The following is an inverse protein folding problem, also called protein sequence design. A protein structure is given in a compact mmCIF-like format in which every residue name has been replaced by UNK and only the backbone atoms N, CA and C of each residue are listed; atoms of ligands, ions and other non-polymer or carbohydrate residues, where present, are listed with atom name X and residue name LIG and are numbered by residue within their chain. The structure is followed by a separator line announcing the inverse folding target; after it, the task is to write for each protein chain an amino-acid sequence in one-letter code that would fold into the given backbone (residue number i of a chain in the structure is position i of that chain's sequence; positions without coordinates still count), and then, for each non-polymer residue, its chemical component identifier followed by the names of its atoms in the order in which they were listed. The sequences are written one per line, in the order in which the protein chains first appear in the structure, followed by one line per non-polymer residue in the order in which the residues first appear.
data_IF_712118957667
#
_entry.id   IF_712118957667
#
_cell.length_a   1.000
_cell.length_b   1.000
_cell.length_c   1.000
_cell.angle_alpha   90.00
_cell.angle_beta   90.00
_cell.angle_gamma   90.00
#
_symmetry.space_group_name_H-M   'P 1'
#
loop_
_entity.id
_entity.type
_entity.pdbx_description
1 polymer ?
#
# COMPACT_ATOMS: atom_id res chain seq x y z
N UNK A 1 -25.44 14.53 2.49
CA UNK A 1 -24.61 14.78 1.50
C UNK A 1 -23.18 14.90 1.37
N UNK A 2 -22.81 16.16 2.44
CA UNK A 2 -22.01 16.75 2.91
C UNK A 2 -21.39 15.50 3.69
N UNK A 3 -22.22 14.69 5.01
CA UNK A 3 -21.43 13.93 5.69
C UNK A 3 -21.03 12.49 4.78
N UNK A 4 -21.69 12.11 3.56
CA UNK A 4 -21.30 11.30 2.61
C UNK A 4 -20.07 11.38 2.34
N UNK A 5 -19.35 12.82 1.50
CA UNK A 5 -18.23 13.58 1.27
C UNK A 5 -17.16 12.89 2.47
N UNK A 6 -17.27 13.57 3.25
CA UNK A 6 -16.34 13.64 4.57
C UNK A 6 -16.03 12.13 4.47
N UNK A 7 -17.19 10.77 4.26
CA UNK A 7 -16.70 9.62 5.37
C UNK A 7 -16.16 9.24 3.85
N UNK A 8 -16.45 9.36 2.79
CA UNK A 8 -15.61 8.75 2.06
C UNK A 8 -13.96 9.73 1.40
N UNK A 9 -13.75 10.79 2.07
CA UNK A 9 -12.45 11.13 2.12
C UNK A 9 -11.58 10.69 3.57
N UNK A 10 -12.44 10.27 4.52
CA UNK A 10 -11.48 10.16 5.47
C UNK A 10 -11.49 8.10 4.98
N UNK A 11 -12.09 7.91 4.41
CA UNK A 11 -12.15 6.51 4.02
C UNK A 11 -10.42 6.08 2.85
N UNK A 12 -10.89 7.12 1.88
CA UNK A 12 -9.70 7.48 0.72
C UNK A 12 -8.31 7.40 1.52
N UNK A 13 -8.52 8.85 2.41
CA UNK A 13 -7.30 9.15 2.89
C UNK A 13 -6.04 8.24 4.10
N UNK A 14 -7.25 7.30 4.57
CA UNK A 14 -6.70 6.08 5.41
C UNK A 14 -6.09 5.17 4.14
N UNK A 15 -6.62 4.94 3.05
CA UNK A 15 -5.84 3.72 2.04
C UNK A 15 -5.03 4.38 1.60
N UNK A 16 -4.42 5.85 1.27
CA UNK A 16 -3.46 6.51 0.92
C UNK A 16 -2.27 6.44 1.95
N UNK A 17 -2.91 6.29 3.43
CA UNK A 17 -1.73 6.51 4.81
C UNK A 17 -1.37 4.92 4.44
N UNK A 18 -1.98 3.99 4.44
CA UNK A 18 -1.99 2.83 4.37
C UNK A 18 -0.85 2.66 3.31
N UNK A 19 -0.95 3.03 2.02
CA UNK A 19 0.01 2.83 0.81
C UNK A 19 1.58 3.59 0.87
N UNK A 20 1.43 4.52 1.71
CA UNK A 20 2.48 5.94 1.85
C UNK A 20 3.12 4.24 3.26
N UNK A 21 2.88 4.34 4.30
CA UNK A 21 3.52 3.51 5.07
C UNK A 21 3.78 1.96 4.56
N UNK A 22 3.20 1.12 3.31
CA UNK A 22 3.49 0.51 2.73
C UNK A 22 5.04 0.59 1.89
N UNK A 23 4.91 1.76 1.40
CA UNK A 23 6.37 1.91 0.43
C UNK A 23 7.93 2.18 2.00
N UNK A 24 7.17 3.64 3.17
CA UNK A 24 8.07 3.15 3.91
C UNK A 24 8.63 2.04 4.74
N UNK A 25 7.60 1.02 4.79
CA UNK A 25 7.97 -0.15 5.34
C UNK A 25 8.82 -1.38 4.35
N UNK A 26 8.62 -0.30 3.11
CA UNK A 26 9.24 -1.24 1.54
C UNK A 26 11.02 -0.74 1.50
N UNK A 27 11.10 0.57 2.12
CA UNK A 27 12.58 1.04 2.08
C UNK A 27 13.07 1.01 3.47
N UNK A 28 12.74 0.98 4.88
CA UNK A 28 12.99 0.84 5.57
C UNK A 28 13.65 -0.39 6.52
N UNK A 29 13.54 -1.75 5.77
CA UNK A 29 13.86 -2.92 5.68
C UNK A 29 14.80 -3.44 4.52
N UNK A 30 15.76 -1.89 4.23
CA UNK A 30 17.08 -2.45 4.05
C UNK A 30 17.93 -2.96 4.11
N UNK A 31 18.34 -2.95 5.83
CA UNK A 31 19.40 -4.13 6.63
C UNK A 31 18.62 -5.28 6.19
N UNK A 32 17.81 -5.95 5.43
CA UNK A 32 16.89 -7.28 5.74
C UNK A 32 17.64 -7.79 4.05
N UNK A 33 17.69 -6.35 3.50
CA UNK A 33 17.99 -6.64 2.03
C UNK A 33 19.60 -6.97 1.70
N UNK A 34 20.32 -6.17 2.85
CA UNK A 34 21.74 -6.52 2.77
C UNK A 34 21.92 -8.17 3.52
N UNK A 35 21.11 -8.72 4.17
CA UNK A 35 21.43 -9.92 4.87
C UNK A 35 21.09 -11.22 3.50
N UNK A 36 20.22 -10.62 2.82
CA UNK A 36 19.60 -11.35 1.49
C UNK A 36 21.07 -11.47 0.88
N UNK A 37 21.13 -10.54 0.08
CA UNK A 37 22.42 -9.85 -1.06
C UNK A 37 23.51 -11.16 -0.56
N UNK A 38 23.90 -12.07 0.65
CA UNK A 38 25.18 -12.97 1.08
C UNK A 38 24.62 -14.08 0.51
N UNK A 39 23.15 -13.86 0.02
CA UNK A 39 22.64 -15.40 -0.36
C UNK A 39 22.11 -15.80 -1.74
N UNK A 40 21.55 -14.76 -2.06
CA UNK A 40 20.83 -14.31 -3.74
C UNK A 40 20.91 -13.54 -4.29
N UNK A 41 20.94 -12.95 -5.78
CA UNK A 41 21.07 -12.09 -6.22
C UNK A 41 20.46 -11.01 -5.59
N UNK A 42 20.03 -9.90 -6.15
CA UNK A 42 19.51 -8.44 -5.67
C UNK A 42 18.02 -8.41 -6.33
N UNK A 43 18.01 -8.90 -6.92
CA UNK A 43 16.40 -8.68 -7.87
C UNK A 43 16.06 -10.19 -7.28
N UNK A 44 16.03 -11.07 -7.20
CA UNK A 44 15.47 -12.12 -6.48
C UNK A 44 15.67 -11.96 -4.60
N UNK A 45 16.31 -11.32 -3.91
CA UNK A 45 16.60 -10.98 -2.69
C UNK A 45 14.97 -9.49 -2.75
N UNK A 46 15.35 -8.47 -3.65
CA UNK A 46 13.81 -7.54 -3.65
C UNK A 46 12.71 -8.08 -4.12
N UNK A 47 12.86 -9.00 -4.69
CA UNK A 47 11.24 -9.50 -5.32
C UNK A 47 10.64 -10.45 -3.58
N UNK A 48 11.81 -11.11 -2.99
CA UNK A 48 11.35 -11.96 -1.96
C UNK A 48 10.55 -10.64 -0.51
N UNK A 49 11.64 -9.47 -0.72
CA UNK A 49 11.98 -8.92 0.94
C UNK A 49 10.29 -7.99 0.57
N UNK A 50 9.78 -7.29 -1.35
CA UNK A 50 8.54 -7.06 -1.22
C UNK A 50 7.31 -7.63 -1.22
N UNK A 51 7.73 -9.25 -0.91
CA UNK A 51 6.06 -9.98 -0.99
C UNK A 51 5.63 -9.98 0.40
N UNK A 52 6.94 -9.55 1.41
CA UNK A 52 6.70 -9.53 3.18
C UNK A 52 6.39 -8.17 3.02
N UNK A 53 6.53 -7.13 2.05
CA UNK A 53 5.86 -5.52 2.55
C UNK A 53 4.17 -5.75 1.94
N UNK A 54 4.31 -6.26 0.71
CA UNK A 54 2.97 -6.39 0.11
C UNK A 54 1.59 -7.15 1.30
N UNK A 55 2.50 -8.40 2.33
CA UNK A 55 1.73 -9.02 3.00
C UNK A 55 1.37 -7.99 3.99
N UNK A 56 2.33 -7.20 4.68
CA UNK A 56 1.98 -6.48 6.36
C UNK A 56 1.46 -5.26 5.75
N UNK A 57 1.41 -4.36 4.40
CA UNK A 57 0.51 -3.39 3.85
C UNK A 57 -0.65 -3.83 3.65
N UNK A 58 -1.37 -4.95 3.19
CA UNK A 58 -1.93 -5.95 2.78
C UNK A 58 -3.14 -6.23 4.27
N UNK A 59 -2.29 -6.72 5.33
CA UNK A 59 -3.00 -6.66 6.75
C UNK A 59 -3.07 -5.53 7.17
N UNK A 60 -2.35 -4.12 7.55
CA UNK A 60 -3.05 -2.84 8.13
C UNK A 60 -3.96 -2.56 7.38
N UNK A 61 -3.86 -2.48 5.79
CA UNK A 61 -4.81 -1.95 4.94
C UNK A 61 -6.38 -2.64 5.16
N UNK A 62 -6.15 -3.77 5.23
CA UNK A 62 -7.45 -4.88 5.83
C UNK A 62 -8.14 -4.29 7.22
N UNK A 63 -7.43 -4.40 8.21
CA UNK A 63 -7.74 -4.05 9.31
C UNK A 63 -8.05 -2.95 9.64
N UNK A 64 -7.62 -1.65 8.87
CA UNK A 64 -7.96 -0.40 9.07
C UNK A 64 -9.16 -0.33 7.84
N UNK A 65 -9.89 -0.46 7.34
CA UNK A 65 -10.61 -0.51 6.72
C UNK A 65 -11.49 -1.79 7.18
N UNK A 66 -11.59 -2.47 7.72
CA UNK A 66 -12.39 -3.35 8.85
C UNK A 66 -12.71 -2.47 9.71
N UNK A 67 -11.85 -1.85 10.59
CA UNK A 67 -12.23 -0.14 11.63
C UNK A 67 -13.51 0.28 10.92
N UNK A 68 -12.70 0.75 9.98
CA UNK A 68 -13.63 1.87 9.29
C UNK A 68 -15.21 1.56 9.07
N UNK A 69 -15.55 -0.22 8.34
CA UNK A 69 -16.48 -0.54 8.27
C UNK A 69 -17.31 -0.99 9.55
N UNK A 70 -16.63 -1.46 10.64
CA UNK A 70 -17.22 -1.33 12.32
C UNK A 70 -17.73 -0.28 12.54
N UNK A 71 -17.20 1.12 12.56
CA UNK A 71 -17.34 2.26 12.90
C UNK A 71 -19.09 3.02 12.01
N UNK A 72 -19.03 2.45 10.50
CA UNK A 72 -19.80 2.90 9.87
C UNK A 72 -21.00 2.40 10.40
N UNK A 73 -21.00 0.72 10.94
CA UNK A 73 -22.26 0.21 11.48
C UNK A 73 -22.67 0.66 12.94
N UNK A 74 -21.95 1.83 13.11
CA UNK A 74 -22.52 2.55 14.59
C UNK A 74 -22.58 3.74 14.39
N UNK A 75 -24.29 4.53 14.78
CA UNK A 75 -25.30 4.04 15.17
C UNK A 75 -25.41 3.04 13.77
N UNK A 76 -26.46 2.50 13.61
CA UNK A 76 -26.94 1.55 12.41
C UNK A 76 -27.87 2.79 11.74
N UNK A 77 -27.36 3.23 10.36
CA UNK A 77 -27.37 4.03 9.43
C UNK A 77 -27.70 2.90 8.45
N UNK A 78 -28.88 3.44 8.15
CA UNK A 78 -29.63 2.75 7.59
C UNK A 78 -29.10 2.79 5.44
N UNK A 79 -28.19 3.91 5.80
CA UNK A 79 -27.87 4.48 4.08
C UNK A 79 -26.24 4.37 3.43
N UNK A 80 -25.50 2.79 4.81
CA UNK A 80 -24.24 2.56 4.28
C UNK A 80 -24.21 1.45 3.61
N UNK A 81 -23.48 1.47 1.85
CA UNK A 81 -23.75 0.36 0.92
C UNK A 81 -22.52 -0.16 1.44
N UNK A 82 -22.26 -1.50 1.36
CA UNK A 82 -21.05 -2.54 1.49
C UNK A 82 -20.10 -2.29 0.49
N UNK A 83 -20.10 -1.49 -1.00
CA UNK A 83 -19.52 -1.28 -1.39
C UNK A 83 -18.48 0.18 -1.57
N UNK A 84 -18.91 0.82 0.17
CA UNK A 84 -18.11 1.94 -0.62
C UNK A 84 -16.54 1.74 0.24
N UNK A 85 -15.93 0.33 0.32
CA UNK A 85 -14.35 0.15 0.43
C UNK A 85 -14.01 0.04 -0.56
N UNK A 86 -14.76 -0.43 -1.81
CA UNK A 86 -14.27 -1.04 -2.80
C UNK A 86 -13.76 0.96 -3.99
N UNK A 87 -15.11 1.65 -3.74
CA UNK A 87 -15.08 3.13 -4.15
C UNK A 87 -13.91 3.79 -3.50
N UNK A 88 -13.83 3.96 -2.60
CA UNK A 88 -12.53 4.32 -1.59
C UNK A 88 -11.51 3.97 -2.35
N UNK A 89 -11.01 2.76 -2.44
CA UNK A 89 -9.93 2.18 -2.59
C UNK A 89 -9.35 2.62 -4.12
N UNK A 90 -10.92 2.71 -4.88
CA UNK A 90 -10.18 2.91 -6.44
C UNK A 90 -9.73 4.79 -6.50
N UNK A 91 -10.91 5.48 -5.97
CA UNK A 91 -10.59 7.42 -5.96
C UNK A 91 -9.06 7.30 -4.96
N UNK A 92 -8.73 6.33 -3.91
CA UNK A 92 -7.09 6.49 -3.35
C UNK A 92 -6.14 6.05 -4.39
N UNK A 93 -6.58 5.13 -5.04
CA UNK A 93 -5.27 4.23 -6.19
C UNK A 93 -5.40 5.20 -7.07
N UNK A 94 -6.59 5.73 -7.81
CA UNK A 94 -6.47 6.46 -8.60
C UNK A 94 -5.25 7.77 -8.36
N UNK A 95 -5.75 8.29 -7.29
CA UNK A 95 -4.78 9.80 -6.17
C UNK A 95 -3.56 9.02 -6.23
N UNK A 96 -3.09 8.19 -5.66
CA UNK A 96 -1.84 7.32 -5.46
C UNK A 96 -0.70 7.43 -6.90
N UNK A 97 -1.63 6.52 -8.10
CA UNK A 97 -0.84 6.52 -9.26
C UNK A 97 -1.09 7.33 -10.02
N UNK A 98 -2.08 9.08 -10.06
CA UNK A 98 -1.67 10.26 -10.43
C UNK A 98 -0.28 10.88 -9.59
N UNK A 99 0.04 10.82 -7.91
CA UNK A 99 0.84 11.68 -7.60
C UNK A 99 2.36 11.08 -8.19
N UNK A 100 1.97 9.59 -8.14
CA UNK A 100 3.50 9.08 -8.80
C UNK A 100 3.37 8.79 -10.08
N UNK A 101 2.90 9.31 -11.14
CA UNK A 101 3.19 9.95 -12.06
C UNK A 101 4.13 11.44 -12.27
N UNK A 102 3.24 12.44 -11.20
CA UNK A 102 3.59 13.40 -11.27
C UNK A 102 5.00 13.66 -10.77
N UNK A 103 5.11 12.89 -9.61
CA UNK A 103 6.30 12.59 -9.01
C UNK A 103 7.94 12.02 -9.82
N UNK A 104 7.53 11.17 -10.90
CA UNK A 104 8.47 10.64 -11.82
C UNK A 104 8.42 11.76 -12.81
N UNK A 105 7.22 12.94 -13.54
CA UNK A 105 7.71 13.62 -14.75
C UNK A 105 8.88 14.59 -13.69
N UNK A 106 8.29 14.88 -12.63
CA UNK A 106 9.00 15.84 -11.93
C UNK A 106 10.90 15.14 -11.35
N UNK A 107 10.96 14.05 -11.15
CA UNK A 107 12.28 13.60 -11.13
C UNK A 107 13.21 13.61 -12.32
N UNK A 108 12.40 13.48 -13.41
CA UNK A 108 13.21 13.49 -14.72
C UNK A 108 14.34 15.12 -15.10
N UNK A 109 13.67 15.94 -14.10
CA UNK A 109 14.36 17.31 -14.29
C UNK A 109 15.28 18.26 -13.24
N UNK A 110 15.60 16.54 -11.96
CA UNK A 110 16.13 17.54 -10.94
C UNK A 110 17.56 16.65 -10.10
N UNK A 111 17.74 15.36 -10.40
CA UNK A 111 18.39 14.81 -9.85
C UNK A 111 18.68 13.30 -9.75
N UNK A 112 20.25 12.86 -10.56
CA UNK A 112 20.77 11.98 -10.29
C UNK A 112 21.59 11.40 -9.30
N UNK A 113 20.89 9.95 -9.28
CA UNK A 113 21.01 8.97 -8.15
C UNK A 113 21.43 7.82 -8.52
N UNK A 114 23.09 7.91 -7.46
CA UNK A 114 23.92 6.77 -7.74
C UNK A 114 23.74 5.94 -6.31
N UNK A 115 23.21 4.52 -6.44
CA UNK A 115 23.15 3.97 -4.99
C UNK A 115 24.41 2.76 -5.07
N UNK A 116 24.87 2.29 -3.85
CA UNK A 116 26.07 1.38 -4.15
C UNK A 116 26.04 -0.23 -4.56
N UNK A 117 24.60 -0.21 -4.73
CA UNK A 117 24.62 -1.56 -4.77
C UNK A 117 23.70 -1.79 -6.22
N UNK A 118 23.03 -0.27 -6.67
CA UNK A 118 21.78 -0.32 -7.18
C UNK A 118 22.42 0.37 -8.58
N UNK A 119 22.71 0.05 -9.52
CA UNK A 119 22.78 1.00 -10.83
C UNK A 119 21.36 1.19 -11.48
N UNK A 120 21.28 2.53 -11.37
CA UNK A 120 20.17 2.92 -11.54
C UNK A 120 20.33 3.80 -12.48
N UNK A 121 19.97 3.68 -13.72
CA UNK A 121 20.13 3.99 -15.20
C UNK A 121 19.23 5.37 -15.62
N UNK A 122 18.60 5.79 -14.77
CA UNK A 122 17.55 7.60 -14.49
C UNK A 122 16.98 7.12 -13.65
N UNK A 123 16.84 8.53 -12.87
CA UNK A 123 15.98 9.43 -12.50
C UNK A 123 14.60 8.62 -11.82
N UNK A 124 13.70 8.65 -13.45
CA UNK A 124 12.56 7.94 -13.58
C UNK A 124 12.64 6.81 -12.88
N UNK A 125 13.38 5.53 -13.48
CA UNK A 125 13.69 4.17 -12.92
C UNK A 125 13.27 4.27 -11.13
N UNK A 126 14.36 4.99 -10.64
CA UNK A 126 14.25 5.22 -9.61
C UNK A 126 13.40 5.45 -8.92
N UNK A 127 12.18 6.42 -8.96
CA UNK A 127 11.67 6.90 -8.27
C UNK A 127 10.07 6.03 -8.43
N UNK A 128 9.63 5.18 -9.85
CA UNK A 128 9.18 4.04 -9.90
C UNK A 128 9.86 2.98 -9.05
N UNK A 129 11.10 2.77 -8.69
CA UNK A 129 11.69 2.10 -8.11
C UNK A 129 10.89 1.68 -6.81
N UNK A 130 10.94 3.63 -5.60
CA UNK A 130 10.65 3.50 -4.81
C UNK A 130 9.22 3.49 -4.81
N UNK A 131 8.10 4.31 -5.66
CA UNK A 131 7.10 4.16 -5.16
C UNK A 131 5.85 2.46 -5.77
N UNK A 132 6.71 2.32 -6.40
CA UNK A 132 6.37 0.51 -6.26
C UNK A 132 7.29 -0.30 -5.81
N UNK A 133 8.19 0.27 -4.95
CA UNK A 133 8.79 -0.95 -4.08
C UNK A 133 7.73 -2.07 -3.40
N UNK A 134 6.43 -1.54 -2.84
CA UNK A 134 5.57 -3.11 -2.58
C UNK A 134 5.49 -4.03 -3.33
N UNK A 135 5.03 -3.44 -4.60
CA UNK A 135 4.68 -4.82 -5.58
C UNK A 135 5.76 -5.42 -6.69
N UNK A 136 7.16 -4.92 -5.68
CA UNK A 136 8.83 -5.30 -7.11
C UNK A 136 8.37 -6.70 -7.47
N UNK A 137 7.83 -7.59 -6.50
CA UNK A 137 7.74 -9.11 -6.66
C UNK A 137 7.12 -9.21 -7.85
N UNK A 138 5.73 -8.54 -8.21
CA UNK A 138 4.81 -9.03 -9.48
C UNK A 138 5.35 -8.19 -10.72
N UNK A 139 6.29 -7.26 -10.67
CA UNK A 139 6.83 -7.18 -12.03
C UNK A 139 7.95 -7.67 -12.16
N UNK A 140 8.90 -8.53 -11.13
CA UNK A 140 9.20 -9.62 -11.52
C UNK A 140 9.23 -10.34 -12.03
N UNK A 141 8.26 -10.79 -11.48
CA UNK A 141 7.46 -12.15 -12.60
C UNK A 141 6.87 -11.93 -13.79
N UNK A 142 6.41 -10.57 -14.27
CA UNK A 142 6.00 -10.44 -15.56
C UNK A 142 7.08 -10.08 -16.68
N UNK A 143 7.83 -9.39 -16.02
CA UNK A 143 9.38 -8.66 -16.74
C UNK A 143 10.41 -9.83 -17.11
N UNK A 144 10.89 -10.71 -16.07
CA UNK A 144 11.43 -11.99 -16.13
C UNK A 144 12.58 -11.15 -16.70
N UNK A 145 13.19 -9.92 -16.27
CA UNK A 145 14.41 -9.56 -17.05
C UNK A 145 15.54 -9.94 -16.29
N UNK A 146 16.51 -10.62 -16.48
CA UNK A 146 18.06 -10.10 -16.14
C UNK A 146 18.45 -8.78 -16.09
N UNK A 147 17.77 -7.79 -15.68
CA UNK A 147 18.25 -6.51 -15.50
C UNK A 147 17.87 -6.53 -13.94
N UNK A 148 18.92 -5.50 -13.16
CA UNK A 148 19.30 -5.77 -12.03
C UNK A 148 17.78 -5.02 -11.15
N UNK A 149 16.79 -4.03 -12.13
CA UNK A 149 15.39 -3.41 -11.83
C UNK A 149 14.56 -3.81 -13.00
N UNK A 150 13.94 -4.34 -12.71
CA UNK A 150 12.34 -4.45 -13.75
C UNK A 150 11.94 -3.32 -13.98
N UNK A 151 12.21 -2.52 -15.79
CA UNK A 151 11.29 -1.19 -15.80
C UNK A 151 9.98 -1.38 -15.61
N UNK A 152 9.64 -0.84 -14.74
CA UNK A 152 8.22 -0.67 -14.19
C UNK A 152 7.76 0.33 -15.26
N UNK A 153 6.68 -0.26 -16.15
CA UNK A 153 6.05 0.28 -17.28
C UNK A 153 4.59 1.08 -16.51
N UNK A 154 4.52 1.51 -17.12
CA UNK A 154 2.96 2.97 -16.72
C UNK A 154 1.59 1.72 -16.70
N UNK A 155 1.67 0.97 -17.66
CA UNK A 155 1.20 -0.18 -17.66
C UNK A 155 0.88 -1.28 -16.41
N UNK A 156 2.03 -1.99 -15.97
CA UNK A 156 2.28 -2.52 -14.96
C UNK A 156 2.18 -1.87 -13.74
N UNK A 157 2.23 -0.29 -13.42
CA UNK A 157 2.10 0.13 -12.58
C UNK A 157 0.91 0.46 -11.82
N UNK A 158 -0.34 0.13 -12.76
CA UNK A 158 -2.04 -0.14 -12.36
C UNK A 158 -2.14 -1.47 -11.71
N UNK A 159 -1.27 -2.09 -11.51
CA UNK A 159 -1.59 -3.41 -10.30
C UNK A 159 -1.31 -2.85 -9.32
N UNK A 160 -1.20 -1.94 -8.88
CA UNK A 160 -1.79 -1.29 -7.45
C UNK A 160 -3.18 -0.94 -6.81
N UNK A 161 -3.73 -0.42 -8.22
CA UNK A 161 -5.47 0.07 -8.49
C UNK A 161 -6.70 -1.47 -8.24
N UNK A 162 -6.18 -2.41 -9.00
CA UNK A 162 -7.06 -3.81 -8.39
C UNK A 162 -6.58 -4.48 -6.91
N UNK A 163 -5.31 -4.30 -6.58
CA UNK A 163 -5.21 -4.61 -5.34
C UNK A 163 -5.45 -3.95 -4.37
N UNK A 164 -5.43 -2.79 -4.22
CA UNK A 164 -5.94 -2.18 -3.31
C UNK A 164 -7.47 -1.71 -3.26
N UNK A 165 -7.53 -1.80 -4.43
CA UNK A 165 -9.43 -2.18 -4.38
C UNK A 165 -9.70 -3.29 -3.95
N UNK A 166 -9.24 -4.37 -4.04
CA UNK A 166 -9.53 -5.81 -3.53
C UNK A 166 -9.69 -5.63 -2.20
N UNK A 167 -8.75 -5.40 -1.46
CA UNK A 167 -8.11 -5.49 -0.09
C UNK A 167 -9.11 -4.72 0.61
N UNK A 168 -9.01 -2.93 0.53
CA UNK A 168 -9.97 -2.76 0.93
C UNK A 168 -11.26 -2.67 1.02
N UNK A 169 -12.20 -3.07 0.03
CA UNK A 169 -13.40 -3.63 -0.55
C UNK A 169 -13.76 -4.77 0.65
N UNK A 170 -12.63 -6.05 0.51
CA UNK A 170 -13.17 -6.82 1.42
C UNK A 170 -12.76 -6.19 2.55
N UNK A 171 -11.82 -5.82 3.46
CA UNK A 171 -12.05 -4.88 4.49
C UNK A 171 -12.75 -4.49 4.95
N UNK A 172 -13.69 -3.52 4.24
CA UNK A 172 -14.70 -2.72 4.84
C UNK A 172 -16.40 -3.56 4.56
N UNK A 173 -16.36 -4.39 3.55
CA UNK A 173 -17.14 -5.46 3.80
C UNK A 173 -17.49 -6.35 5.10
N UNK A 174 -16.21 -6.85 5.45
CA UNK A 174 -16.56 -7.87 6.64
C UNK A 174 -16.61 -6.92 7.90
N UNK A 175 -16.21 -5.25 7.91
CA UNK A 175 -16.44 -4.74 9.11
C UNK A 175 -17.87 -4.61 9.00
N UNK A 176 -18.46 -4.03 7.99
CA UNK A 176 -19.79 -3.07 8.15
C UNK A 176 -20.76 -4.64 7.93
N UNK A 177 -20.43 -5.89 8.39
CA UNK A 177 -21.11 -7.33 8.03
C UNK A 177 -21.33 -7.61 9.08
N UNK A 178 -20.15 -7.10 10.33
CA UNK A 178 -20.21 -7.26 11.47
C UNK A 178 -19.56 -8.53 11.91
N UNK A 179 -18.52 -9.25 11.11
CA UNK A 179 -17.81 -10.17 11.03
C UNK A 179 -16.40 -9.69 11.88
N UNK A 180 -16.42 -10.00 13.20
CA UNK A 180 -15.52 -9.79 13.91
C UNK A 180 -14.35 -10.53 13.72
N UNK A 181 -13.42 -10.24 13.05
CA UNK A 181 -12.13 -11.25 12.89
C UNK A 181 -10.72 -10.89 14.42
N UNK A 182 -10.82 -9.57 14.76
CA UNK A 182 -10.27 -9.28 15.78
C UNK A 182 -11.00 -9.19 16.83
N UNK A 183 -11.32 -9.65 17.71
CA UNK A 183 -12.08 -9.52 19.10
C UNK A 183 -11.39 -8.09 19.06
N UNK A 184 -12.05 -6.99 19.61
CA UNK A 184 -11.01 -5.95 20.49
C UNK A 184 -10.49 -6.47 22.18
N UNK A 185 -9.39 -6.60 21.95
CA UNK A 185 -8.69 -7.02 23.36
C UNK A 185 -8.30 -5.95 23.89
N UNK A 186 -8.83 -5.97 25.37
CA UNK A 186 -8.59 -4.14 25.76
C UNK A 186 -7.27 -3.58 25.60
N UNK A 187 -7.30 -2.64 25.45
CA UNK A 187 -6.05 -1.62 25.19
C UNK A 187 -4.51 -1.74 25.81
N UNK A 188 -4.65 -2.95 26.19
CA UNK A 188 -3.05 -3.33 27.11
C UNK A 188 -1.74 -3.81 25.54
N UNK A 189 -2.41 -3.59 24.72
CA UNK A 189 -0.73 -4.46 23.80
C UNK A 189 -0.94 -3.69 22.86
N UNK A 190 0.81 -3.26 22.31
CA UNK A 190 1.65 -2.32 21.38
C UNK A 190 0.75 -2.50 19.97
N UNK A 191 0.44 -3.83 20.01
CA UNK A 191 -0.07 -3.34 18.48
C UNK A 191 -1.45 -2.99 18.77
N UNK A 192 -2.39 -2.75 19.35
CA UNK A 192 -3.67 -2.40 19.55
C UNK A 192 -3.62 -0.64 19.45
N UNK A 193 -2.42 -0.36 20.15
CA UNK A 193 -2.23 1.05 20.48
C UNK A 193 -1.33 1.56 19.21
N UNK A 194 -0.70 0.80 18.29
CA UNK A 194 -0.47 1.45 16.72
C UNK A 194 -1.69 1.38 16.08
N UNK A 195 -2.66 0.33 15.77
CA UNK A 195 -3.60 0.21 15.07
C UNK A 195 -4.89 1.37 15.52
N UNK A 196 -5.61 1.69 16.76
CA UNK A 196 -6.42 2.00 17.52
C UNK A 196 -6.19 3.59 18.31
N UNK A 197 -4.98 3.90 17.89
CA UNK A 197 -4.55 5.05 18.67
C UNK A 197 -6.32 6.69 18.12
N UNK A 198 -6.32 6.58 19.17
CA UNK A 198 -7.48 7.87 19.12
C UNK A 198 -8.87 7.50 19.20
N UNK A 199 -9.40 7.00 20.35
CA UNK A 199 -10.70 6.66 20.58
C UNK A 199 -10.68 7.00 22.69
N UNK A 200 -10.17 7.54 22.82
CA UNK A 200 -10.54 8.21 24.41
C UNK A 200 -10.97 9.75 24.52
#
# INVERSE_FOLDING_TARGET
MMDNLKNHAKCSFKVIYCYVLGIILSWAAYPVLLLLLAVCPINKSLAVYSVFATLIFSIVLYISMHEIGEQDRKPYRWAVYKGKGFVCGAIASVVITLVGFGLILAADSIFYVQHPYLDIANINSYMKLIIYMPFFWFFEIIENSERLIPNISYLTALIVIPFSVIVSGIGYWTGISGINIIKKKDGTDIISKILYKDEV
#
